data_IF_860692354636
#
_entry.id   IF_860692354636
#
_cell.length_a   1.000
_cell.length_b   1.000
_cell.length_c   1.000
_cell.angle_alpha   90.00
_cell.angle_beta   90.00
_cell.angle_gamma   90.00
#
_symmetry.space_group_name_H-M   'P 1'
#
loop_
_entity.id
_entity.type
_entity.pdbx_description
1 polymer ?
#
# COMPACT_ATOMS: atom_id res chain seq x y z
N UNK A 1 65.24 21.15 -4.08
CA UNK A 1 64.29 21.80 -5.06
C UNK A 1 63.65 21.11 -5.85
N UNK A 2 64.17 19.83 -6.34
CA UNK A 2 63.59 18.84 -7.34
C UNK A 2 62.30 18.18 -6.42
N UNK A 3 62.54 17.74 -5.64
CA UNK A 3 61.42 17.07 -4.60
C UNK A 3 60.28 18.03 -4.30
N UNK A 4 60.55 19.30 -4.00
CA UNK A 4 59.07 20.30 -3.79
C UNK A 4 58.80 20.13 -4.55
N UNK A 5 59.31 20.46 -6.14
CA UNK A 5 58.37 20.75 -7.16
C UNK A 5 57.59 19.51 -7.63
N UNK A 6 58.47 18.13 -7.71
CA UNK A 6 57.39 17.01 -7.52
C UNK A 6 56.24 16.58 -6.56
N UNK A 7 56.50 17.17 -5.63
CA UNK A 7 55.30 17.18 -4.33
C UNK A 7 54.50 18.40 -5.25
N UNK A 8 54.10 19.68 -5.56
CA UNK A 8 53.96 20.50 -5.93
C UNK A 8 53.12 19.94 -6.94
N UNK A 9 53.68 19.35 -8.08
CA UNK A 9 52.86 18.85 -9.52
C UNK A 9 52.16 17.66 -9.05
N UNK A 10 52.09 16.87 -8.24
CA UNK A 10 51.57 15.54 -7.75
C UNK A 10 49.90 16.48 -6.91
N UNK A 11 50.14 17.19 -6.17
CA UNK A 11 48.97 18.52 -5.71
C UNK A 11 48.26 18.86 -6.45
N UNK A 12 48.84 19.53 -7.62
CA UNK A 12 48.25 20.32 -8.78
C UNK A 12 47.31 19.07 -9.99
N UNK A 13 47.99 17.70 -9.94
CA UNK A 13 47.38 16.66 -10.45
C UNK A 13 46.04 15.85 -9.98
N UNK A 14 46.19 16.12 -8.05
CA UNK A 14 44.99 15.61 -7.34
C UNK A 14 44.22 16.38 -7.01
N UNK A 15 44.07 17.91 -7.19
CA UNK A 15 43.32 19.03 -7.47
C UNK A 15 42.20 19.14 -9.17
N UNK A 16 42.83 18.50 -10.39
CA UNK A 16 42.27 18.28 -11.48
C UNK A 16 41.63 17.16 -11.47
N UNK A 17 42.09 15.68 -10.57
CA UNK A 17 41.24 14.70 -10.73
C UNK A 17 39.96 14.64 -10.13
N UNK A 18 39.75 15.87 -8.96
CA UNK A 18 38.34 15.76 -8.27
C UNK A 18 37.34 16.25 -9.16
N UNK A 19 36.39 14.82 -9.14
CA UNK A 19 35.09 15.08 -9.46
C UNK A 19 34.01 15.21 -8.35
N UNK A 20 33.44 16.33 -8.68
CA UNK A 20 32.86 17.04 -7.32
C UNK A 20 31.54 16.21 -8.04
N UNK A 21 30.85 15.24 -6.07
CA UNK A 21 29.35 14.85 -6.67
C UNK A 21 28.15 15.78 -6.88
N UNK A 22 27.53 15.41 -8.74
CA UNK A 22 26.92 16.60 -8.34
C UNK A 22 25.25 15.68 -7.77
N UNK A 23 24.42 16.84 -6.97
CA UNK A 23 23.28 16.16 -6.06
C UNK A 23 22.54 17.54 -6.45
N UNK A 24 21.10 16.77 -7.10
CA UNK A 24 19.87 17.67 -7.02
C UNK A 24 18.71 17.11 -6.36
N UNK A 25 18.02 18.12 -5.94
CA UNK A 25 16.68 17.95 -4.81
C UNK A 25 15.50 17.89 -5.76
N UNK A 26 14.72 17.19 -5.70
CA UNK A 26 13.47 16.82 -6.61
C UNK A 26 12.35 17.03 -5.74
N UNK A 27 11.41 17.74 -5.76
CA UNK A 27 9.77 17.53 -5.38
C UNK A 27 8.77 16.39 -6.17
N UNK A 28 9.35 15.09 -5.39
CA UNK A 28 8.52 13.96 -5.69
C UNK A 28 6.97 14.42 -5.80
N UNK A 29 6.40 15.10 -5.20
CA UNK A 29 4.93 15.23 -4.59
C UNK A 29 4.42 16.16 -5.63
N UNK A 30 5.47 17.12 -6.50
CA UNK A 30 4.72 17.83 -7.55
C UNK A 30 4.93 17.35 -8.66
N UNK A 31 6.06 16.38 -8.77
CA UNK A 31 6.43 15.85 -10.04
C UNK A 31 5.27 14.63 -10.32
N UNK A 32 4.53 13.92 -9.08
CA UNK A 32 3.50 13.10 -9.20
C UNK A 32 2.05 13.36 -9.57
N UNK A 33 1.77 14.44 -8.85
CA UNK A 33 0.87 15.52 -8.96
C UNK A 33 0.68 16.17 -10.53
N UNK A 34 1.76 15.89 -11.00
CA UNK A 34 1.82 16.33 -12.91
C UNK A 34 1.77 15.47 -13.59
N UNK A 35 1.43 14.16 -12.89
CA UNK A 35 1.45 12.69 -13.71
C UNK A 35 -0.03 12.10 -13.84
N UNK A 36 -0.88 12.25 -14.83
CA UNK A 36 -2.03 11.72 -15.17
C UNK A 36 -1.97 10.32 -14.77
N UNK A 37 -1.02 9.71 -15.04
CA UNK A 37 -0.77 7.87 -14.83
C UNK A 37 -1.54 7.60 -13.19
N UNK A 38 -0.56 8.85 -12.15
CA UNK A 38 -0.61 8.78 -10.89
C UNK A 38 -2.47 8.94 -10.22
N UNK A 39 -2.80 10.00 -11.19
CA UNK A 39 -4.07 10.49 -10.85
C UNK A 39 -5.19 9.04 -11.03
N UNK A 40 -5.20 8.97 -12.38
CA UNK A 40 -5.77 7.77 -12.80
C UNK A 40 -5.38 6.13 -11.50
N UNK A 41 -4.00 6.11 -11.55
CA UNK A 41 -4.20 5.11 -10.57
C UNK A 41 -4.90 5.44 -8.95
N UNK A 42 -4.67 6.28 -8.62
CA UNK A 42 -5.46 6.61 -7.43
C UNK A 42 -6.52 6.40 -7.26
N UNK A 43 -7.40 6.85 -8.31
CA UNK A 43 -8.66 7.13 -8.50
C UNK A 43 -9.29 5.09 -8.88
N UNK A 44 -8.61 4.69 -9.63
CA UNK A 44 -8.45 3.05 -9.67
C UNK A 44 -8.61 2.17 -8.45
N UNK A 45 -7.38 2.69 -7.38
CA UNK A 45 -7.35 2.25 -6.28
C UNK A 45 -8.39 2.44 -5.08
N UNK A 46 -9.13 3.90 -5.10
CA UNK A 46 -10.27 4.54 -4.63
C UNK A 46 -11.50 3.57 -5.20
N UNK A 47 -11.71 3.10 -6.49
CA UNK A 47 -12.97 2.73 -6.61
C UNK A 47 -12.71 1.03 -6.09
N UNK A 48 -11.58 0.34 -6.30
CA UNK A 48 -11.75 -0.74 -5.43
C UNK A 48 -11.58 -0.58 -3.78
N UNK A 49 -11.19 -0.19 -3.38
CA UNK A 49 -11.33 0.17 -2.07
C UNK A 49 -12.51 0.23 -1.75
N UNK A 50 -13.33 1.28 -2.02
CA UNK A 50 -14.69 1.11 -1.78
C UNK A 50 -15.60 -0.15 -2.19
N UNK A 51 -15.32 -0.63 -3.09
CA UNK A 51 -15.79 -1.67 -3.34
C UNK A 51 -15.64 -3.08 -2.51
N UNK A 52 -14.45 -3.23 -2.05
CA UNK A 52 -13.87 -4.41 -1.06
C UNK A 52 -14.43 -3.76 0.62
N UNK A 53 -14.60 -2.56 0.85
CA UNK A 53 -15.16 -2.19 2.19
C UNK A 53 -16.56 -2.36 1.74
N UNK A 54 -17.70 -2.29 0.65
CA UNK A 54 -18.83 -2.55 0.81
C UNK A 54 -18.85 -3.91 0.81
N UNK A 55 -18.16 -4.91 0.36
CA UNK A 55 -18.35 -6.35 0.30
C UNK A 55 -18.08 -6.66 1.94
N UNK A 56 -17.17 -6.33 2.39
CA UNK A 56 -16.73 -6.97 4.17
C UNK A 56 -17.94 -6.00 4.87
N UNK A 57 -18.20 -4.63 4.77
CA UNK A 57 -19.57 -4.07 5.51
C UNK A 57 -20.75 -4.96 5.70
N UNK A 58 -21.35 -5.52 4.23
CA UNK A 58 -22.08 -6.23 3.71
C UNK A 58 -22.20 -7.78 4.94
N UNK A 59 -20.89 -8.25 4.62
CA UNK A 59 -20.79 -9.58 5.57
C UNK A 59 -21.07 -9.37 6.98
N UNK A 60 -20.16 -8.19 7.64
CA UNK A 60 -20.92 -7.69 8.73
C UNK A 60 -22.18 -7.28 8.76
N UNK A 61 -22.61 -6.68 8.06
CA UNK A 61 -24.12 -6.57 8.52
C UNK A 61 -24.95 -7.63 8.47
N UNK A 62 -24.98 -8.65 7.37
CA UNK A 62 -25.46 -10.16 7.07
C UNK A 62 -25.16 -10.81 8.77
N UNK A 63 -23.98 -10.51 9.70
CA UNK A 63 -23.50 -11.05 10.22
C UNK A 63 -23.95 -10.51 11.82
N UNK A 64 -24.45 -9.07 11.70
CA UNK A 64 -25.57 -8.17 12.83
C UNK A 64 -26.83 -8.60 12.67
N UNK A 65 -27.66 -8.49 11.63
CA UNK A 65 -28.53 -9.09 11.62
C UNK A 65 -29.13 -10.66 11.86
N UNK A 66 -28.07 -11.52 11.39
CA UNK A 66 -27.95 -12.93 11.83
C UNK A 66 -28.16 -13.06 13.98
N UNK A 67 -27.24 -12.28 14.07
CA UNK A 67 -27.16 -11.77 15.64
C UNK A 67 -28.26 -11.49 16.59
N UNK A 68 -29.15 -10.10 15.66
CA UNK A 68 -30.21 -9.56 16.15
C UNK A 68 -31.65 -10.74 16.28
N UNK A 69 -31.32 -11.33 15.12
CA UNK A 69 -32.63 -12.77 14.97
C UNK A 69 -31.92 -13.23 15.90
N UNK A 70 -31.48 -14.10 16.50
CA UNK A 70 -30.86 -14.67 17.69
C UNK A 70 -31.39 -14.48 18.83
N UNK A 71 -31.19 -13.22 19.04
CA UNK A 71 -31.20 -12.64 20.22
C UNK A 71 -32.77 -12.77 20.57
N UNK A 72 -33.58 -12.40 19.34
CA UNK A 72 -35.13 -12.32 19.09
C UNK A 72 -35.47 -13.68 19.62
N UNK A 73 -34.79 -14.68 19.04
CA UNK A 73 -35.64 -15.98 18.84
C UNK A 73 -35.20 -16.95 20.08
N UNK A 74 -33.58 -16.48 20.96
CA UNK A 74 -33.55 -17.12 21.73
C UNK A 74 -34.10 -17.93 23.14
N UNK A 75 -35.26 -17.28 23.17
CA UNK A 75 -36.17 -17.91 24.34
C UNK A 75 -36.93 -18.72 23.83
N UNK A 76 -37.27 -18.66 22.06
CA UNK A 76 -37.96 -19.99 22.05
C UNK A 76 -37.14 -20.92 21.44
N UNK A 77 -35.63 -21.27 21.31
CA UNK A 77 -34.61 -21.87 20.67
C UNK A 77 -34.40 -22.96 21.56
N UNK A 78 -34.24 -23.84 21.36
CA UNK A 78 -33.24 -25.43 22.11
C UNK A 78 -32.17 -24.93 22.24
N UNK A 79 -30.91 -25.83 23.48
CA UNK A 79 -29.57 -25.47 23.69
C UNK A 79 -28.84 -26.02 22.38
N UNK A 80 -29.63 -27.16 21.83
CA UNK A 80 -28.46 -26.89 20.20
C UNK A 80 -29.09 -26.56 19.37
N UNK A 81 -29.90 -25.84 19.35
CA UNK A 81 -30.44 -24.85 18.24
C UNK A 81 -29.76 -23.39 18.78
N UNK A 82 -29.72 -23.07 19.81
CA UNK A 82 -28.55 -22.37 20.22
C UNK A 82 -27.16 -22.14 19.37
N UNK A 83 -26.34 -23.27 20.18
CA UNK A 83 -25.50 -23.38 19.41
C UNK A 83 -25.30 -23.43 18.22
N UNK A 84 -26.09 -24.19 17.57
CA UNK A 84 -26.07 -23.99 16.28
C UNK A 84 -25.78 -22.82 15.77
N UNK A 85 -26.75 -21.97 16.05
CA UNK A 85 -27.27 -20.28 15.51
C UNK A 85 -25.64 -19.51 15.95
N UNK A 86 -25.28 -19.77 17.12
CA UNK A 86 -23.66 -18.99 17.60
C UNK A 86 -22.95 -19.35 16.67
N UNK A 87 -22.81 -20.61 16.05
CA UNK A 87 -21.75 -20.95 15.68
C UNK A 87 -22.08 -20.21 13.79
N UNK A 88 -22.79 -20.41 13.46
CA UNK A 88 -22.72 -19.86 12.23
C UNK A 88 -22.69 -18.76 12.20
N UNK A 89 -23.33 -17.32 13.26
CA UNK A 89 -22.42 -16.30 14.17
C UNK A 89 -21.23 -16.20 13.93
N UNK A 90 -20.69 -16.88 14.57
CA UNK A 90 -18.93 -16.66 14.91
C UNK A 90 -18.70 -16.99 13.40
N UNK A 91 -19.08 -18.43 12.60
CA UNK A 91 -18.45 -18.34 11.23
C UNK A 91 -18.74 -17.24 10.09
N UNK A 92 -19.52 -16.74 10.70
CA UNK A 92 -19.81 -15.40 9.69
C UNK A 92 -18.87 -13.77 9.89
N UNK A 93 -19.07 -13.82 11.12
CA UNK A 93 -17.74 -12.77 11.32
C UNK A 93 -16.38 -13.19 11.35
N UNK A 94 -16.05 -14.54 11.37
CA UNK A 94 -14.53 -14.92 10.88
C UNK A 94 -14.48 -14.71 9.33
N UNK A 95 -15.17 -14.98 8.71
CA UNK A 95 -15.21 -15.08 7.19
C UNK A 95 -15.37 -13.76 6.88
N UNK A 96 -16.28 -12.48 7.74
CA UNK A 96 -15.79 -10.65 7.59
C UNK A 96 -14.45 -10.44 7.87
N UNK A 97 -13.75 -10.77 8.69
CA UNK A 97 -12.71 -11.04 9.08
C UNK A 97 -11.37 -11.24 8.09
N UNK A 98 -11.63 -12.22 7.77
CA UNK A 98 -10.80 -12.96 6.71
C UNK A 98 -10.74 -12.61 5.49
N UNK A 99 -12.01 -11.46 5.13
CA UNK A 99 -12.16 -11.06 3.91
C UNK A 99 -11.46 -9.44 3.74
N UNK A 100 -11.90 -9.19 5.36
CA UNK A 100 -11.06 -7.44 5.55
C UNK A 100 -9.52 -8.30 5.43
N UNK A 101 -8.99 -8.89 6.00
CA UNK A 101 -7.65 -9.36 6.31
C UNK A 101 -7.01 -9.29 4.82
N UNK A 102 -7.84 -10.13 3.88
CA UNK A 102 -7.52 -10.44 2.42
C UNK A 102 -7.04 -9.24 1.38
N UNK A 103 -8.07 -8.52 1.76
CA UNK A 103 -8.28 -7.08 0.88
C UNK A 103 -7.32 -5.96 1.53
N UNK A 104 -7.53 -6.01 3.01
CA UNK A 104 -6.58 -4.83 3.30
C UNK A 104 -5.48 -4.95 4.17
N UNK A 105 -5.24 -6.41 4.49
CA UNK A 105 -3.96 -6.32 5.04
C UNK A 105 -2.32 -6.32 5.16
N UNK A 106 -1.52 -6.45 5.21
CA UNK A 106 -0.42 -5.98 5.33
C UNK A 106 0.26 -6.44 4.14
N UNK A 107 0.05 -7.30 3.36
CA UNK A 107 0.37 -7.91 1.66
C UNK A 107 -1.12 -8.19 1.06
N UNK A 108 -1.99 -7.71 1.74
CA UNK A 108 -3.54 -7.94 1.18
C UNK A 108 -3.46 -7.43 -0.67
N UNK A 109 -4.64 -7.66 -1.07
CA UNK A 109 -4.71 -7.24 -2.30
C UNK A 109 -4.69 -5.87 -2.57
N UNK A 110 -5.35 -4.86 -1.87
CA UNK A 110 -5.33 -3.67 -2.16
C UNK A 110 -3.15 -2.85 -2.23
N UNK A 111 -2.79 -3.61 -1.48
CA UNK A 111 -1.52 -3.67 -1.11
C UNK A 111 -0.70 -3.85 -2.66
N UNK A 112 -0.94 -5.27 -3.20
CA UNK A 112 -0.35 -5.55 -4.69
C UNK A 112 -1.04 -5.17 -5.63
N UNK A 113 -2.41 -4.33 -5.56
CA UNK A 113 -3.08 -3.37 -6.45
C UNK A 113 -1.98 -2.19 -6.67
N UNK A 114 -2.10 -1.64 -5.08
CA UNK A 114 -0.67 0.06 -5.17
C UNK A 114 0.28 -0.55 -6.01
N UNK A 115 1.14 -1.58 -5.53
CA UNK A 115 2.13 -1.87 -5.86
C UNK A 115 2.42 -1.91 -7.28
N UNK A 116 1.20 -2.63 -8.06
CA UNK A 116 1.28 -3.18 -9.54
C UNK A 116 1.03 -1.58 -10.16
N UNK A 117 0.24 -0.88 -9.77
CA UNK A 117 0.01 1.07 -10.31
C UNK A 117 1.00 1.56 -10.27
N UNK A 118 1.52 1.57 -8.90
CA UNK A 118 2.13 3.26 -8.40
C UNK A 118 3.46 2.79 -8.75
N UNK A 119 4.19 1.17 -8.58
CA UNK A 119 5.78 1.01 -9.14
C UNK A 119 6.50 1.39 -10.17
N UNK A 120 5.49 1.28 -11.39
CA UNK A 120 5.61 1.78 -12.58
C UNK A 120 6.32 3.55 -12.83
N UNK A 121 5.24 3.79 -12.27
CA UNK A 121 5.44 5.35 -12.15
C UNK A 121 6.23 5.84 -12.16
N UNK A 122 6.84 5.09 -10.19
CA UNK A 122 7.98 5.66 -9.76
C UNK A 122 9.50 4.68 -10.34
N UNK A 123 9.12 4.07 -11.33
CA UNK A 123 10.56 3.33 -11.99
C UNK A 123 10.35 4.53 -13.50
N UNK A 124 9.54 4.88 -13.84
CA UNK A 124 9.55 5.80 -15.27
C UNK A 124 10.34 6.95 -14.27
N UNK A 125 9.76 7.93 -13.64
CA UNK A 125 10.67 8.87 -12.90
C UNK A 125 11.99 8.45 -12.65
N UNK A 126 12.05 7.81 -11.58
CA UNK A 126 13.75 7.23 -11.61
C UNK A 126 14.66 7.37 -13.17
N UNK A 127 14.05 6.47 -13.71
CA UNK A 127 14.59 6.59 -15.34
C UNK A 127 14.95 7.57 -15.84
N UNK A 128 14.01 8.43 -15.98
CA UNK A 128 13.86 10.30 -16.21
C UNK A 128 14.97 10.83 -15.62
N UNK A 129 14.91 10.43 -14.28
CA UNK A 129 16.26 11.38 -13.71
C UNK A 129 17.62 11.05 -13.61
N UNK A 130 17.55 9.55 -13.74
CA UNK A 130 18.57 9.01 -14.21
C UNK A 130 19.55 9.37 -15.42
N UNK A 131 19.09 10.04 -16.26
CA UNK A 131 19.50 10.42 -17.79
C UNK A 131 19.73 11.88 -17.56
N UNK A 132 19.64 12.15 -16.89
CA UNK A 132 20.10 13.80 -16.47
C UNK A 132 21.38 13.50 -15.43
#
# INVERSE_FOLDING_TARGET
MKRIALIAVALVAGFMAANAQKFALMDMEYVLKNIPAYEMANEQLNQVSQRWQREVDELKKEADTMYKNYQADMVFLTDDQKKKKETEITEKEKEAQQLQYKYFGPQGELFKKRQSLIKPIQDDIYSACKKV
#
